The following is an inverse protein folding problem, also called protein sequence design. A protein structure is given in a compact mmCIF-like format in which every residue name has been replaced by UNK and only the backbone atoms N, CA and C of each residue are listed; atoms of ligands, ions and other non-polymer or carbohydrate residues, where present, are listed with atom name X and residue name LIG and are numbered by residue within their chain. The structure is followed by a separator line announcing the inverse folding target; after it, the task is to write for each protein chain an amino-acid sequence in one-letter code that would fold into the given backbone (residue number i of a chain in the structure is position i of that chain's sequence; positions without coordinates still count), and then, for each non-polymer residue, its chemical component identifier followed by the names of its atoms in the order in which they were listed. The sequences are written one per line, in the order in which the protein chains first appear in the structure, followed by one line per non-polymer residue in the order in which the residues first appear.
data_IF_596834121208
#
_entry.id   IF_596834121208
#
_cell.length_a   1.000
_cell.length_b   1.000
_cell.length_c   1.000
_cell.angle_alpha   90.00
_cell.angle_beta   90.00
_cell.angle_gamma   90.00
#
_symmetry.space_group_name_H-M   'P 1'
#
loop_
_entity.id
_entity.type
_entity.pdbx_description
1 polymer ?
2 non-polymer ?
#
# COMPACT_ATOMS: atom_id res chain seq x y z
N UNK A 2 1.24 18.99 8.30
CA UNK A 2 1.21 19.92 7.18
C UNK A 2 0.01 20.87 7.25
N UNK A 3 0.28 22.18 7.19
CA UNK A 3 -0.73 23.23 7.22
C UNK A 3 -0.99 23.67 5.77
N UNK A 4 -2.27 23.89 5.43
CA UNK A 4 -2.70 24.29 4.08
C UNK A 4 -3.29 25.71 4.14
N UNK A 5 -2.81 26.62 3.27
CA UNK A 5 -3.31 28.00 3.20
C UNK A 5 -4.69 28.01 2.51
N UNK A 6 -5.70 28.70 3.11
CA UNK A 6 -7.05 28.70 2.53
C UNK A 6 -7.16 29.12 1.05
N UNK A 7 -6.35 30.10 0.59
CA UNK A 7 -6.36 30.60 -0.78
C UNK A 7 -6.06 29.54 -1.85
N UNK A 8 -5.30 28.47 -1.48
CA UNK A 8 -4.93 27.34 -2.36
C UNK A 8 -6.12 26.47 -2.74
N UNK A 9 -7.18 26.48 -1.90
CA UNK A 9 -8.39 25.65 -2.08
C UNK A 9 -9.55 26.33 -2.81
N UNK A 10 -10.25 25.55 -3.62
CA UNK A 10 -11.45 25.93 -4.36
C UNK A 10 -12.56 24.97 -3.91
N UNK A 11 -13.70 25.51 -3.44
CA UNK A 11 -14.86 24.74 -3.04
C UNK A 11 -15.82 24.70 -4.23
N UNK A 12 -16.26 23.49 -4.63
CA UNK A 12 -17.11 23.33 -5.81
C UNK A 12 -18.52 22.86 -5.48
N UNK A 13 -18.66 21.71 -4.78
CA UNK A 13 -19.95 21.11 -4.46
C UNK A 13 -19.98 20.45 -3.07
N UNK A 14 -21.15 20.49 -2.39
CA UNK A 14 -21.34 19.82 -1.10
C UNK A 14 -21.58 18.34 -1.42
N UNK A 15 -20.80 17.42 -0.79
CA UNK A 15 -20.92 15.99 -1.08
C UNK A 15 -21.64 15.21 0.05
N UNK A 16 -21.21 15.43 1.30
CA UNK A 16 -21.79 14.75 2.47
C UNK A 16 -22.02 15.65 3.67
N UNK A 17 -23.26 15.66 4.17
CA UNK A 17 -23.68 16.45 5.33
C UNK A 17 -23.49 15.68 6.66
N UNK A 18 -23.59 16.41 7.77
CA UNK A 18 -23.44 15.85 9.12
C UNK A 18 -24.70 15.97 9.95
N UNK A 21 -18.96 16.98 10.47
CA UNK A 21 -18.92 18.24 9.74
C UNK A 21 -19.39 18.16 8.30
N UNK A 22 -19.13 19.23 7.53
CA UNK A 22 -19.51 19.35 6.12
C UNK A 22 -18.39 18.90 5.18
N UNK A 23 -18.65 17.88 4.37
CA UNK A 23 -17.70 17.36 3.38
C UNK A 23 -17.98 18.04 2.05
N UNK A 24 -16.92 18.56 1.39
CA UNK A 24 -17.04 19.28 0.12
C UNK A 24 -16.09 18.77 -0.95
N UNK A 25 -16.57 18.73 -2.21
CA UNK A 25 -15.74 18.41 -3.36
C UNK A 25 -15.02 19.72 -3.66
N UNK A 26 -13.69 19.65 -3.69
CA UNK A 26 -12.87 20.81 -3.93
C UNK A 26 -11.65 20.55 -4.78
N UNK A 27 -11.00 21.64 -5.19
CA UNK A 27 -9.76 21.58 -5.96
C UNK A 27 -8.65 22.21 -5.15
N UNK A 28 -7.43 21.66 -5.28
CA UNK A 28 -6.26 22.13 -4.55
C UNK A 28 -5.06 22.34 -5.47
N UNK A 29 -4.62 23.61 -5.58
CA UNK A 29 -3.46 24.02 -6.36
C UNK A 29 -2.30 24.17 -5.36
N UNK A 30 -1.29 23.28 -5.45
CA UNK A 30 -0.15 23.28 -4.53
C UNK A 30 1.20 22.98 -5.16
N UNK A 31 2.27 23.64 -4.66
CA UNK A 31 3.67 23.41 -5.04
C UNK A 31 4.10 22.17 -4.25
N UNK A 32 3.96 21.00 -4.85
CA UNK A 32 4.27 19.72 -4.23
C UNK A 32 5.70 19.27 -4.58
N UNK A 33 6.46 18.76 -3.58
CA UNK A 33 7.82 18.25 -3.78
C UNK A 33 7.83 17.03 -4.69
N UNK A 34 8.70 17.07 -5.72
CA UNK A 34 8.85 16.01 -6.73
C UNK A 34 10.31 15.78 -7.12
N UNK A 35 10.58 14.62 -7.74
CA UNK A 35 11.90 14.29 -8.27
C UNK A 35 11.83 14.35 -9.80
N UNK A 36 12.57 15.29 -10.40
CA UNK A 36 12.54 15.50 -11.84
C UNK A 36 13.76 14.89 -12.54
N UNK A 37 13.54 13.87 -13.40
CA UNK A 37 14.60 13.23 -14.18
C UNK A 37 14.68 13.89 -15.55
N UNK A 38 15.86 14.39 -15.91
CA UNK A 38 16.15 15.10 -17.15
C UNK A 38 16.81 14.16 -18.18
N UNK A 39 16.51 14.34 -19.49
CA UNK A 39 17.08 13.57 -20.60
C UNK A 39 18.59 13.85 -20.71
N UNK A 50 7.72 9.79 -25.60
CA UNK A 50 6.29 10.13 -25.74
C UNK A 50 5.42 8.88 -25.54
N UNK A 51 5.78 7.76 -26.20
CA UNK A 51 5.06 6.50 -26.15
C UNK A 51 5.48 5.61 -24.96
N UNK A 52 6.80 5.39 -24.78
CA UNK A 52 7.35 4.60 -23.68
C UNK A 52 7.20 5.30 -22.32
N UNK A 53 6.91 6.62 -22.34
CA UNK A 53 6.70 7.45 -21.16
C UNK A 53 5.26 7.36 -20.67
N UNK A 54 4.30 7.03 -21.57
CA UNK A 54 2.89 6.90 -21.23
C UNK A 54 2.53 5.50 -20.68
N UNK A 55 3.33 4.48 -21.04
CA UNK A 55 3.13 3.10 -20.55
C UNK A 55 3.62 2.95 -19.10
N UNK A 56 4.55 3.82 -18.69
CA UNK A 56 5.12 3.88 -17.35
C UNK A 56 4.13 4.53 -16.38
N UNK A 57 3.27 5.44 -16.91
CA UNK A 57 2.27 6.16 -16.13
C UNK A 57 1.12 5.27 -15.66
N UNK A 58 0.68 4.30 -16.49
CA UNK A 58 -0.41 3.38 -16.13
C UNK A 58 0.00 2.41 -15.00
N UNK A 59 1.33 2.16 -14.87
CA UNK A 59 1.92 1.31 -13.84
C UNK A 59 1.87 2.03 -12.49
N UNK A 60 0.85 1.72 -11.68
CA UNK A 60 0.65 2.30 -10.36
C UNK A 60 0.63 1.21 -9.30
N UNK A 61 1.45 1.37 -8.25
CA UNK A 61 1.58 0.40 -7.17
C UNK A 61 2.08 1.11 -5.90
N UNK A 62 1.60 0.74 -4.69
CA UNK A 62 2.09 1.40 -3.46
C UNK A 62 3.57 1.18 -3.14
N UNK A 63 4.25 0.25 -3.87
CA UNK A 63 5.67 -0.05 -3.65
C UNK A 63 6.54 0.30 -4.89
N UNK A 64 6.08 1.26 -5.70
CA UNK A 64 6.76 1.78 -6.88
C UNK A 64 6.66 3.30 -6.92
N UNK A 65 7.76 3.98 -7.30
CA UNK A 65 7.85 5.44 -7.41
C UNK A 65 7.04 5.88 -8.63
N UNK A 66 5.92 6.57 -8.35
CA UNK A 66 4.95 7.03 -9.32
C UNK A 66 5.46 8.12 -10.26
N UNK A 67 5.17 7.93 -11.57
CA UNK A 67 5.46 8.91 -12.62
C UNK A 67 4.18 9.75 -12.75
N UNK A 68 4.27 11.02 -12.39
CA UNK A 68 3.16 11.98 -12.40
C UNK A 68 2.88 12.57 -13.79
N UNK A 69 3.93 12.77 -14.58
CA UNK A 69 3.82 13.33 -15.93
C UNK A 69 5.13 13.58 -16.64
N UNK A 70 5.04 14.16 -17.86
CA UNK A 70 6.19 14.46 -18.72
C UNK A 70 6.13 15.91 -19.22
N UNK A 71 7.26 16.64 -19.15
CA UNK A 71 7.37 18.01 -19.64
C UNK A 71 8.07 17.95 -21.00
N UNK A 72 7.35 18.31 -22.09
CA UNK A 72 7.85 18.22 -23.45
C UNK A 72 7.97 19.54 -24.22
N UNK A 73 7.23 20.61 -23.81
CA UNK A 73 7.20 21.93 -24.48
C UNK A 73 8.58 22.56 -24.68
N UNK A 74 9.46 22.52 -23.67
CA UNK A 74 10.81 23.07 -23.79
C UNK A 74 11.90 22.06 -23.40
N UNK A 75 13.07 22.19 -24.05
CA UNK A 75 14.25 21.35 -23.85
C UNK A 75 15.14 21.89 -22.71
N UNK A 76 15.75 21.02 -21.86
CA UNK A 76 15.70 19.54 -21.87
C UNK A 76 14.39 18.95 -21.34
N UNK A 77 13.85 17.95 -22.06
CA UNK A 77 12.60 17.25 -21.69
C UNK A 77 12.80 16.50 -20.38
N UNK A 78 11.76 16.45 -19.53
CA UNK A 78 11.90 15.83 -18.22
C UNK A 78 10.68 15.08 -17.72
N UNK A 79 10.93 14.03 -16.92
CA UNK A 79 9.94 13.16 -16.29
C UNK A 79 9.74 13.58 -14.83
N UNK A 80 8.47 13.76 -14.41
CA UNK A 80 8.13 14.19 -13.05
C UNK A 80 7.72 13.00 -12.17
N UNK A 81 8.63 12.57 -11.28
CA UNK A 81 8.43 11.43 -10.38
C UNK A 81 8.07 11.83 -8.96
N UNK A 82 7.56 10.84 -8.19
CA UNK A 82 7.17 10.94 -6.79
C UNK A 82 8.42 11.25 -5.94
N UNK A 83 8.25 12.08 -4.89
CA UNK A 83 9.36 12.42 -3.99
C UNK A 83 9.38 11.53 -2.77
N UNK A 84 10.55 10.91 -2.51
CA UNK A 84 10.76 10.02 -1.38
C UNK A 84 11.62 10.76 -0.36
N UNK A 85 11.02 11.04 0.80
CA UNK A 85 11.56 11.85 1.91
C UNK A 85 12.96 11.50 2.42
N UNK A 86 13.36 10.22 2.40
CA UNK A 86 14.65 9.79 2.97
C UNK A 86 15.69 9.29 1.95
N UNK A 87 15.47 9.58 0.66
CA UNK A 87 16.39 9.22 -0.42
C UNK A 87 16.60 7.74 -0.64
N UNK A 88 17.75 7.38 -1.28
CA UNK A 88 18.09 6.00 -1.61
C UNK A 88 18.44 5.14 -0.38
N UNK A 89 18.01 3.87 -0.44
CA UNK A 89 18.15 2.83 0.57
C UNK A 89 19.62 2.50 0.88
N UNK A 90 20.48 2.46 -0.16
CA UNK A 90 21.91 2.17 -0.05
C UNK A 90 22.58 3.06 1.00
N UNK A 91 22.40 4.40 0.88
CA UNK A 91 22.94 5.38 1.82
C UNK A 91 22.21 5.32 3.17
N UNK A 92 20.87 5.09 3.13
CA UNK A 92 19.98 4.98 4.29
C UNK A 92 20.43 3.88 5.26
N UNK A 93 20.91 2.76 4.72
CA UNK A 93 21.40 1.62 5.52
C UNK A 93 22.79 1.85 6.09
N UNK A 94 23.66 2.56 5.34
CA UNK A 94 25.02 2.89 5.79
C UNK A 94 24.98 3.94 6.90
N UNK A 95 24.13 4.99 6.73
CA UNK A 95 23.94 6.11 7.66
C UNK A 95 23.35 5.65 8.99
N UNK A 96 22.28 4.84 8.95
CA UNK A 96 21.57 4.35 10.15
C UNK A 96 21.98 2.91 10.52
N UNK A 97 23.24 2.52 10.22
CA UNK A 97 23.80 1.18 10.50
C UNK A 97 23.82 0.84 12.01
N UNK A 98 23.30 -0.35 12.33
CA UNK A 98 23.21 -0.85 13.71
C UNK A 98 21.88 -0.57 14.40
N UNK A 99 21.13 0.41 13.87
CA UNK A 99 19.83 0.82 14.39
C UNK A 99 18.68 -0.10 13.93
N UNK A 100 18.92 -0.90 12.87
CA UNK A 100 17.90 -1.78 12.30
C UNK A 100 17.87 -3.18 12.90
N UNK A 101 16.64 -3.71 13.07
CA UNK A 101 16.35 -5.06 13.55
C UNK A 101 16.20 -5.98 12.33
N UNK A 102 16.43 -7.30 12.52
CA UNK A 102 16.34 -8.33 11.47
C UNK A 102 14.99 -8.33 10.74
N UNK A 103 13.90 -8.05 11.47
CA UNK A 103 12.52 -7.98 10.97
C UNK A 103 12.33 -6.76 10.06
N UNK A 104 12.89 -5.60 10.46
CA UNK A 104 12.83 -4.35 9.70
C UNK A 104 13.52 -4.53 8.34
N UNK A 105 14.69 -5.20 8.34
CA UNK A 105 15.48 -5.50 7.14
C UNK A 105 14.73 -6.48 6.21
N UNK A 106 14.04 -7.48 6.81
CA UNK A 106 13.24 -8.44 6.05
C UNK A 106 12.06 -7.71 5.41
N UNK A 107 11.42 -6.82 6.18
CA UNK A 107 10.30 -6.00 5.75
C UNK A 107 10.64 -5.08 4.59
N UNK A 108 11.92 -4.68 4.49
CA UNK A 108 12.45 -3.83 3.41
C UNK A 108 12.49 -4.64 2.11
N UNK A 109 12.93 -5.92 2.20
CA UNK A 109 13.02 -6.85 1.08
C UNK A 109 11.63 -7.21 0.57
N UNK A 110 10.68 -7.32 1.51
CA UNK A 110 9.27 -7.64 1.29
C UNK A 110 8.54 -6.51 0.55
N UNK A 111 8.94 -5.24 0.78
CA UNK A 111 8.36 -4.08 0.09
C UNK A 111 8.81 -4.08 -1.38
N UNK A 112 10.12 -4.26 -1.63
CA UNK A 112 10.75 -4.33 -2.96
C UNK A 112 10.12 -5.49 -3.75
N UNK A 113 9.98 -6.67 -3.11
CA UNK A 113 9.40 -7.86 -3.72
C UNK A 113 7.95 -7.65 -4.17
N UNK A 114 7.15 -6.88 -3.40
CA UNK A 114 5.76 -6.53 -3.74
C UNK A 114 5.71 -5.77 -5.07
N UNK A 115 6.60 -4.78 -5.22
CA UNK A 115 6.72 -3.94 -6.41
C UNK A 115 7.22 -4.73 -7.61
N UNK A 116 8.24 -5.58 -7.41
CA UNK A 116 8.81 -6.41 -8.45
C UNK A 116 7.84 -7.49 -8.95
N UNK A 117 6.95 -7.97 -8.06
CA UNK A 117 5.93 -8.95 -8.40
C UNK A 117 4.88 -8.31 -9.32
N UNK A 118 4.64 -6.99 -9.14
CA UNK A 118 3.73 -6.20 -9.97
C UNK A 118 4.37 -5.96 -11.33
N UNK A 119 5.69 -5.63 -11.36
CA UNK A 119 6.43 -5.39 -12.61
C UNK A 119 6.56 -6.64 -13.48
N UNK A 120 6.83 -7.82 -12.87
CA UNK A 120 6.93 -9.08 -13.62
C UNK A 120 5.57 -9.51 -14.17
N UNK A 121 4.48 -9.17 -13.44
CA UNK A 121 3.10 -9.48 -13.84
C UNK A 121 2.69 -8.63 -15.04
N UNK A 122 3.23 -7.40 -15.13
CA UNK A 122 2.98 -6.45 -16.22
C UNK A 122 4.02 -6.56 -17.35
N UNK A 123 4.94 -7.56 -17.25
CA UNK A 123 6.02 -7.84 -18.20
C UNK A 123 6.92 -6.62 -18.43
N UNK A 124 7.65 -6.22 -17.37
CA UNK A 124 8.56 -5.08 -17.36
C UNK A 124 9.86 -5.51 -16.66
N UNK A 125 11.00 -5.45 -17.38
CA UNK A 125 12.31 -5.78 -16.83
C UNK A 125 12.92 -4.48 -16.27
N UNK A 126 13.44 -4.53 -15.03
CA UNK A 126 14.07 -3.40 -14.37
C UNK A 126 15.44 -3.07 -15.00
N UNK A 127 16.27 -4.10 -15.23
CA UNK A 127 17.61 -4.05 -15.85
C UNK A 127 18.73 -3.44 -14.97
N UNK A 128 18.38 -2.84 -13.80
CA UNK A 128 19.35 -2.25 -12.86
C UNK A 128 18.81 -2.22 -11.41
N UNK A 129 18.26 -3.36 -10.94
CA UNK A 129 17.71 -3.46 -9.58
C UNK A 129 18.80 -3.53 -8.52
N UNK A 130 18.87 -2.49 -7.66
CA UNK A 130 19.85 -2.35 -6.58
C UNK A 130 19.31 -1.44 -5.50
N UNK A 131 19.98 -1.41 -4.33
CA UNK A 131 19.60 -0.56 -3.18
C UNK A 131 19.66 0.93 -3.50
N UNK A 132 20.57 1.33 -4.45
CA UNK A 132 20.75 2.71 -4.93
C UNK A 132 19.52 3.20 -5.71
N UNK A 133 18.75 2.27 -6.33
CA UNK A 133 17.53 2.53 -7.11
C UNK A 133 16.25 2.21 -6.31
N UNK A 134 16.41 1.97 -4.99
CA UNK A 134 15.31 1.71 -4.05
C UNK A 134 15.28 2.90 -3.10
N UNK A 135 14.10 3.52 -2.94
CA UNK A 135 13.98 4.72 -2.13
C UNK A 135 13.12 4.58 -0.88
N UNK A 136 13.51 5.29 0.19
CA UNK A 136 12.87 5.30 1.50
C UNK A 136 11.94 6.52 1.66
N UNK A 137 10.68 6.27 1.98
CA UNK A 137 9.68 7.31 2.18
C UNK A 137 9.19 7.38 3.61
N UNK A 138 8.07 8.10 3.85
CA UNK A 138 7.50 8.26 5.19
C UNK A 138 7.07 6.92 5.79
N UNK A 139 7.36 6.72 7.09
CA UNK A 139 7.11 5.50 7.86
C UNK A 139 7.91 4.31 7.31
N UNK A 140 9.14 4.60 6.80
CA UNK A 140 10.14 3.67 6.24
C UNK A 140 9.65 2.82 5.05
N UNK A 141 8.76 3.36 4.20
CA UNK A 141 8.25 2.63 3.04
C UNK A 141 9.36 2.52 1.97
N UNK A 142 9.58 1.33 1.42
CA UNK A 142 10.60 1.10 0.40
C UNK A 142 9.89 0.93 -0.94
N UNK A 143 10.26 1.76 -1.91
CA UNK A 143 9.70 1.74 -3.26
C UNK A 143 10.79 1.62 -4.29
N UNK A 144 10.51 0.88 -5.36
CA UNK A 144 11.43 0.63 -6.47
C UNK A 144 11.29 1.76 -7.50
N UNK A 145 12.43 2.23 -8.03
CA UNK A 145 12.51 3.29 -9.04
C UNK A 145 13.51 2.95 -10.16
N UNK A 146 13.47 3.74 -11.27
CA UNK A 146 14.34 3.64 -12.46
C UNK A 146 14.08 2.40 -13.32
N UNK A 147 12.91 2.35 -13.97
CA UNK A 147 12.50 1.23 -14.83
C UNK A 147 11.64 1.70 -16.01
N UNK A 167 27.16 -2.58 -14.26
CA UNK A 167 27.02 -3.12 -12.89
C UNK A 167 26.96 -4.66 -12.87
N UNK A 168 28.15 -5.30 -13.03
CA UNK A 168 28.28 -6.77 -13.04
C UNK A 168 28.03 -7.38 -11.65
N UNK A 169 28.16 -6.55 -10.59
CA UNK A 169 27.94 -6.92 -9.19
C UNK A 169 26.46 -7.25 -8.93
N UNK A 170 25.56 -6.71 -9.75
CA UNK A 170 24.12 -6.98 -9.70
C UNK A 170 23.65 -7.83 -10.88
N UNK A 171 24.51 -7.97 -11.91
CA UNK A 171 24.23 -8.74 -13.13
C UNK A 171 24.37 -10.25 -12.97
N UNK A 172 23.39 -10.99 -13.51
CA UNK A 172 23.31 -12.44 -13.50
C UNK A 172 24.25 -13.03 -14.57
N UNK A 173 24.64 -14.35 -14.48
CA UNK A 173 25.55 -14.92 -15.51
C UNK A 173 25.09 -14.75 -16.95
N UNK A 174 23.78 -14.88 -17.22
CA UNK A 174 23.25 -14.72 -18.58
C UNK A 174 23.32 -13.25 -19.07
N UNK A 175 23.33 -12.28 -18.15
CA UNK A 175 23.42 -10.85 -18.48
C UNK A 175 24.86 -10.44 -18.79
N UNK A 176 25.84 -10.97 -18.03
CA UNK A 176 27.24 -10.64 -18.32
C UNK A 176 27.90 -11.62 -19.31
N UNK A 177 27.16 -12.62 -19.82
CA UNK A 177 27.69 -13.58 -20.80
C UNK A 177 26.96 -13.56 -22.14
N UNK A 178 25.60 -13.47 -22.12
CA UNK A 178 24.79 -13.47 -23.34
C UNK A 178 23.93 -12.22 -23.50
N UNK A 179 23.89 -11.34 -22.47
CA UNK A 179 23.11 -10.09 -22.38
C UNK A 179 21.60 -10.39 -22.43
N UNK A 180 21.20 -11.59 -21.97
CA UNK A 180 19.81 -12.05 -21.94
C UNK A 180 19.09 -11.56 -20.69
N UNK A 181 18.18 -10.59 -20.87
CA UNK A 181 17.40 -10.01 -19.78
C UNK A 181 16.04 -10.67 -19.66
N UNK A 182 15.53 -10.78 -18.43
CA UNK A 182 14.21 -11.34 -18.08
C UNK A 182 13.84 -10.97 -16.64
N UNK A 183 12.73 -11.51 -16.13
CA UNK A 183 12.32 -11.28 -14.74
C UNK A 183 13.24 -12.10 -13.84
N UNK A 184 13.79 -13.21 -14.38
CA UNK A 184 14.72 -14.09 -13.68
C UNK A 184 16.11 -13.45 -13.53
N UNK A 185 16.48 -12.53 -14.45
CA UNK A 185 17.74 -11.78 -14.37
C UNK A 185 17.61 -10.67 -13.32
N UNK A 186 16.37 -10.20 -13.07
CA UNK A 186 16.03 -9.21 -12.05
C UNK A 186 16.02 -9.90 -10.68
N UNK A 187 15.67 -11.21 -10.64
CA UNK A 187 15.64 -12.03 -9.43
C UNK A 187 17.06 -12.16 -8.85
N UNK A 188 18.10 -12.32 -9.70
CA UNK A 188 19.51 -12.37 -9.27
C UNK A 188 19.88 -11.04 -8.60
N UNK A 189 19.49 -9.91 -9.23
CA UNK A 189 19.71 -8.55 -8.71
C UNK A 189 19.02 -8.35 -7.36
N UNK A 190 17.82 -8.97 -7.20
CA UNK A 190 17.03 -8.92 -5.96
C UNK A 190 17.74 -9.69 -4.84
N UNK A 191 18.50 -10.72 -5.22
CA UNK A 191 19.31 -11.52 -4.32
C UNK A 191 20.44 -10.70 -3.76
N UNK A 192 21.06 -9.87 -4.63
CA UNK A 192 22.17 -8.96 -4.28
C UNK A 192 21.61 -7.80 -3.42
N UNK A 193 20.37 -7.35 -3.74
CA UNK A 193 19.65 -6.30 -3.00
C UNK A 193 19.40 -6.79 -1.57
N UNK A 194 18.86 -8.02 -1.42
CA UNK A 194 18.59 -8.67 -0.13
C UNK A 194 19.87 -8.69 0.69
N UNK A 195 20.99 -9.11 0.07
CA UNK A 195 22.31 -9.15 0.69
C UNK A 195 22.70 -7.74 1.15
N UNK A 196 22.59 -6.73 0.25
CA UNK A 196 22.87 -5.31 0.53
C UNK A 196 22.11 -4.82 1.76
N UNK A 197 20.82 -5.21 1.86
CA UNK A 197 19.93 -4.86 2.97
C UNK A 197 20.41 -5.50 4.29
N UNK A 198 20.61 -6.83 4.31
CA UNK A 198 21.02 -7.56 5.50
C UNK A 198 22.46 -7.26 5.96
N UNK A 199 23.33 -6.83 5.02
CA UNK A 199 24.71 -6.44 5.32
C UNK A 199 24.76 -4.94 5.74
N UNK A 200 23.57 -4.28 5.78
CA UNK A 200 23.34 -2.88 6.16
C UNK A 200 24.09 -1.90 5.24
N UNK A 201 23.83 -1.99 3.95
CA UNK A 201 24.40 -1.11 2.93
C UNK A 201 25.82 -1.39 2.48
N UNK A 202 26.36 -2.57 2.82
CA UNK A 202 27.73 -2.95 2.44
C UNK A 202 27.83 -3.08 0.91
N UNK A 203 29.01 -2.77 0.35
CA UNK A 203 29.26 -2.86 -1.09
C UNK A 203 29.49 -4.33 -1.48
N UNK A 204 28.65 -4.91 -2.40
CA UNK A 204 28.87 -6.31 -2.80
C UNK A 204 30.15 -6.48 -3.61
N UNK A 205 30.86 -7.60 -3.36
CA UNK A 205 32.14 -7.99 -3.99
C UNK A 205 33.19 -6.87 -3.90
N UNK A 206 33.33 -6.30 -2.68
CA UNK A 206 34.27 -5.22 -2.35
C UNK A 206 35.70 -5.77 -2.47
N UNK A 207 36.61 -4.92 -2.98
CA UNK A 207 38.03 -5.24 -3.21
C UNK A 207 38.19 -6.45 -4.17
N UNK A 208 37.36 -6.45 -5.23
CA UNK A 208 37.31 -7.47 -6.29
C UNK A 208 36.95 -6.76 -7.59
N UNK A 209 37.78 -6.92 -8.63
CA UNK A 209 37.57 -6.29 -9.94
C UNK A 209 36.41 -6.93 -10.69
N UNK A 210 35.81 -6.20 -11.66
CA UNK A 210 34.68 -6.64 -12.50
C UNK A 210 34.94 -8.02 -13.14
N UNK A 211 36.17 -8.23 -13.68
CA UNK A 211 36.61 -9.47 -14.31
C UNK A 211 36.68 -10.60 -13.27
N UNK A 212 37.19 -10.27 -12.05
CA UNK A 212 37.30 -11.20 -10.92
C UNK A 212 35.90 -11.63 -10.46
N UNK A 213 34.92 -10.69 -10.48
CA UNK A 213 33.53 -10.93 -10.10
C UNK A 213 32.93 -11.97 -11.07
N UNK A 214 33.05 -11.72 -12.39
CA UNK A 214 32.55 -12.55 -13.49
C UNK A 214 33.06 -14.00 -13.38
N UNK A 215 34.39 -14.20 -13.28
CA UNK A 215 35.01 -15.54 -13.20
C UNK A 215 34.61 -16.32 -11.93
N UNK A 216 34.59 -15.66 -10.75
CA UNK A 216 34.25 -16.27 -9.47
C UNK A 216 32.78 -16.70 -9.39
N UNK A 217 31.85 -15.82 -9.81
CA UNK A 217 30.40 -16.07 -9.82
C UNK A 217 30.09 -17.31 -10.69
N UNK A 218 30.74 -17.38 -11.87
CA UNK A 218 30.62 -18.47 -12.83
C UNK A 218 31.13 -19.79 -12.26
N UNK A 219 32.23 -19.73 -11.46
CA UNK A 219 32.85 -20.86 -10.77
C UNK A 219 31.90 -21.46 -9.72
N UNK A 220 31.15 -20.58 -9.04
CA UNK A 220 30.18 -20.96 -8.02
C UNK A 220 30.23 -20.13 -6.76
N UNK A 221 31.16 -19.15 -6.71
CA UNK A 221 31.33 -18.23 -5.58
C UNK A 221 30.10 -17.34 -5.42
N UNK A 222 29.69 -17.12 -4.17
CA UNK A 222 28.55 -16.28 -3.82
C UNK A 222 28.92 -15.37 -2.65
N UNK A 223 28.14 -14.27 -2.47
CA UNK A 223 28.33 -13.33 -1.37
C UNK A 223 28.10 -14.10 -0.05
N UNK A 224 28.97 -13.85 0.96
CA UNK A 224 28.91 -14.49 2.29
C UNK A 224 27.61 -14.20 3.04
N UNK A 225 27.29 -14.99 4.09
CA UNK A 225 26.08 -14.73 4.86
C UNK A 225 26.27 -13.54 5.81
N UNK A 226 25.45 -12.46 5.65
CA UNK A 226 25.55 -11.33 6.58
C UNK A 226 24.98 -11.73 7.94
N UNK A 227 25.67 -11.32 9.01
CA UNK A 227 25.36 -11.59 10.42
C UNK A 227 23.87 -11.51 10.77
N UNK A 228 23.18 -10.44 10.32
CA UNK A 228 21.76 -10.19 10.60
C UNK A 228 20.79 -11.06 9.80
N UNK A 229 21.27 -11.70 8.71
CA UNK A 229 20.46 -12.57 7.87
C UNK A 229 20.38 -13.98 8.44
N UNK A 230 19.15 -14.51 8.57
CA UNK A 230 18.93 -15.87 9.06
C UNK A 230 19.42 -16.87 8.02
N UNK A 231 19.73 -18.10 8.47
CA UNK A 231 20.21 -19.21 7.65
C UNK A 231 19.28 -19.52 6.47
N UNK A 232 17.95 -19.40 6.69
CA UNK A 232 16.90 -19.63 5.71
C UNK A 232 16.83 -18.49 4.70
N UNK A 233 16.97 -17.24 5.19
CA UNK A 233 16.98 -16.01 4.37
C UNK A 233 18.14 -16.08 3.35
N UNK A 234 19.33 -16.57 3.80
CA UNK A 234 20.51 -16.74 2.96
C UNK A 234 20.31 -17.79 1.86
N UNK A 235 19.50 -18.83 2.14
CA UNK A 235 19.18 -19.88 1.16
C UNK A 235 18.36 -19.29 0.00
N UNK A 236 17.37 -18.41 0.34
CA UNK A 236 16.53 -17.68 -0.63
C UNK A 236 17.39 -16.85 -1.58
N UNK A 237 18.44 -16.18 -1.03
CA UNK A 237 19.41 -15.40 -1.81
C UNK A 237 20.13 -16.33 -2.78
N UNK A 238 20.55 -17.52 -2.29
CA UNK A 238 21.21 -18.53 -3.13
C UNK A 238 20.28 -19.15 -4.18
N UNK A 239 18.95 -19.15 -3.92
CA UNK A 239 17.94 -19.61 -4.86
C UNK A 239 17.79 -18.56 -5.95
N UNK A 240 17.95 -17.26 -5.59
CA UNK A 240 17.94 -16.12 -6.50
C UNK A 240 19.24 -16.14 -7.31
N UNK A 241 20.29 -16.80 -6.77
CA UNK A 241 21.59 -16.89 -7.40
C UNK A 241 21.87 -18.23 -8.07
N UNK A 242 20.85 -18.89 -8.60
CA UNK A 242 21.03 -20.16 -9.32
C UNK A 242 21.49 -19.81 -10.74
N UNK A 243 22.56 -20.48 -11.23
CA UNK A 243 23.13 -20.27 -12.57
C UNK A 243 22.07 -20.39 -13.68
N UNK A 244 21.17 -21.39 -13.58
CA UNK A 244 20.08 -21.57 -14.54
C UNK A 244 18.93 -20.62 -14.21
N UNK A 245 18.58 -19.67 -15.13
CA UNK A 245 17.51 -18.70 -14.83
C UNK A 245 16.16 -19.29 -14.45
N UNK A 246 15.74 -20.39 -15.11
CA UNK A 246 14.46 -21.04 -14.82
C UNK A 246 14.42 -21.70 -13.43
N UNK A 247 15.60 -22.07 -12.89
CA UNK A 247 15.76 -22.66 -11.56
C UNK A 247 15.50 -21.63 -10.45
N UNK A 248 15.70 -20.34 -10.75
CA UNK A 248 15.45 -19.22 -9.82
C UNK A 248 13.93 -19.07 -9.66
N UNK A 249 13.42 -18.75 -8.45
CA UNK A 249 11.96 -18.59 -8.31
C UNK A 249 11.47 -17.25 -8.86
N UNK A 250 10.15 -17.13 -9.10
CA UNK A 250 9.55 -15.89 -9.58
C UNK A 250 9.38 -14.93 -8.41
N UNK A 251 9.13 -13.63 -8.68
CA UNK A 251 8.89 -12.64 -7.62
C UNK A 251 7.59 -12.95 -6.88
N UNK A 252 6.62 -13.60 -7.57
CA UNK A 252 5.35 -14.04 -7.01
C UNK A 252 5.59 -15.11 -5.95
N UNK A 253 6.56 -16.02 -6.21
CA UNK A 253 6.96 -17.10 -5.30
C UNK A 253 7.79 -16.55 -4.14
N UNK A 254 8.68 -15.57 -4.43
CA UNK A 254 9.53 -14.91 -3.43
C UNK A 254 8.70 -14.12 -2.42
N UNK A 255 7.61 -13.49 -2.89
CA UNK A 255 6.69 -12.71 -2.05
C UNK A 255 6.02 -13.58 -1.00
N UNK A 256 5.55 -14.79 -1.40
CA UNK A 256 4.92 -15.78 -0.53
C UNK A 256 5.94 -16.28 0.48
N UNK A 257 7.13 -16.70 -0.03
CA UNK A 257 8.24 -17.25 0.75
C UNK A 257 8.77 -16.29 1.80
N UNK A 258 9.00 -15.00 1.42
CA UNK A 258 9.51 -13.99 2.34
C UNK A 258 8.49 -13.61 3.41
N UNK A 259 7.21 -13.43 3.02
CA UNK A 259 6.11 -13.11 3.95
C UNK A 259 5.91 -14.22 4.98
N UNK A 260 6.20 -15.48 4.58
CA UNK A 260 6.12 -16.66 5.46
C UNK A 260 7.19 -16.57 6.54
N UNK A 261 8.40 -16.07 6.19
CA UNK A 261 9.51 -15.89 7.14
C UNK A 261 9.14 -14.77 8.16
N UNK A 262 8.41 -13.75 7.69
CA UNK A 262 7.94 -12.62 8.50
C UNK A 262 6.87 -13.05 9.51
N UNK A 263 6.08 -14.09 9.19
CA UNK A 263 5.02 -14.60 10.08
C UNK A 263 5.56 -15.56 11.15
N UNK A 264 6.48 -16.46 10.76
CA UNK A 264 7.07 -17.45 11.68
C UNK A 264 8.02 -16.83 12.72
N UNK A 265 9.00 -16.06 12.24
CA UNK A 265 10.01 -15.41 13.07
C UNK A 265 11.27 -15.07 12.30
N UNK B 2 -0.44 12.37 -18.84
CA UNK B 2 -0.42 13.78 -18.43
C UNK B 2 0.85 14.49 -18.88
N UNK B 3 0.68 15.65 -19.53
CA UNK B 3 1.78 16.48 -20.01
C UNK B 3 1.88 17.70 -19.11
N UNK B 4 3.08 17.94 -18.55
CA UNK B 4 3.35 19.06 -17.66
C UNK B 4 3.81 20.26 -18.47
N UNK B 5 3.17 21.42 -18.23
CA UNK B 5 3.52 22.70 -18.85
C UNK B 5 4.80 23.18 -18.11
N UNK B 6 5.87 23.59 -18.84
CA UNK B 6 7.14 23.99 -18.16
C UNK B 6 7.03 24.96 -16.98
N UNK B 7 6.05 25.89 -17.02
CA UNK B 7 5.82 26.86 -15.96
C UNK B 7 5.35 26.24 -14.63
N UNK B 8 4.79 25.02 -14.69
CA UNK B 8 4.31 24.28 -13.52
C UNK B 8 5.50 23.66 -12.73
N UNK B 9 6.70 23.63 -13.35
CA UNK B 9 7.89 23.06 -12.73
C UNK B 9 8.95 24.07 -12.30
N UNK B 10 9.39 23.95 -11.03
CA UNK B 10 10.44 24.76 -10.40
C UNK B 10 11.53 23.80 -9.92
N UNK B 11 12.72 23.89 -10.53
CA UNK B 11 13.87 23.06 -10.17
C UNK B 11 14.59 23.66 -8.97
N UNK B 12 14.69 22.94 -7.86
CA UNK B 12 15.41 23.46 -6.69
C UNK B 12 16.87 23.04 -6.86
N UNK B 13 17.31 21.92 -6.26
CA UNK B 13 18.68 21.46 -6.39
C UNK B 13 18.82 20.08 -7.03
N UNK B 14 20.03 19.78 -7.50
CA UNK B 14 20.41 18.50 -8.09
C UNK B 14 20.53 17.47 -6.95
N UNK B 15 19.96 16.26 -7.14
CA UNK B 15 20.01 15.21 -6.12
C UNK B 15 20.81 13.99 -6.63
N UNK B 16 20.25 13.22 -7.56
CA UNK B 16 20.87 12.04 -8.13
C UNK B 16 21.59 12.32 -9.45
N UNK B 17 22.76 11.68 -9.63
CA UNK B 17 23.59 11.80 -10.83
C UNK B 17 23.41 10.61 -11.79
N UNK B 18 23.95 10.75 -13.00
CA UNK B 18 23.90 9.73 -14.04
C UNK B 18 25.06 8.77 -13.98
N UNK B 21 19.33 10.23 -17.18
CA UNK B 21 20.15 11.40 -16.91
C UNK B 21 20.16 11.84 -15.45
N UNK B 22 20.11 13.16 -15.22
CA UNK B 22 20.13 13.79 -13.89
C UNK B 22 18.77 13.81 -13.20
N UNK B 23 18.79 13.73 -11.85
CA UNK B 23 17.59 13.80 -11.02
C UNK B 23 17.67 15.09 -10.19
N UNK B 24 16.54 15.81 -10.05
CA UNK B 24 16.48 17.08 -9.32
C UNK B 24 15.33 17.12 -8.34
N UNK B 25 15.57 17.76 -7.18
CA UNK B 25 14.52 18.03 -6.20
C UNK B 25 13.85 19.30 -6.75
N UNK B 26 12.52 19.29 -6.79
CA UNK B 26 11.77 20.43 -7.30
C UNK B 26 10.32 20.46 -6.87
N UNK B 27 9.59 21.48 -7.36
CA UNK B 27 8.19 21.65 -7.06
C UNK B 27 7.33 21.53 -8.30
N UNK B 28 6.23 20.77 -8.18
CA UNK B 28 5.26 20.59 -9.25
C UNK B 28 3.94 21.18 -8.82
N UNK B 29 3.54 22.26 -9.49
CA UNK B 29 2.29 22.97 -9.23
C UNK B 29 1.13 22.23 -9.93
N UNK B 30 0.41 21.39 -9.17
CA UNK B 30 -0.69 20.57 -9.67
C UNK B 30 -2.03 20.92 -9.06
N UNK B 31 -3.09 20.92 -9.90
CA UNK B 31 -4.47 21.13 -9.48
C UNK B 31 -5.00 19.73 -9.20
N UNK B 32 -5.23 19.42 -7.93
CA UNK B 32 -5.67 18.10 -7.49
C UNK B 32 -7.08 18.12 -6.92
N UNK B 33 -7.92 17.15 -7.32
CA UNK B 33 -9.28 16.99 -6.80
C UNK B 33 -9.15 16.50 -5.36
N UNK B 34 -9.83 17.19 -4.41
CA UNK B 34 -9.79 16.89 -2.97
C UNK B 34 -11.18 16.92 -2.31
N UNK B 35 -11.26 16.34 -1.09
CA UNK B 35 -12.47 16.36 -0.28
C UNK B 35 -12.14 17.20 0.95
N UNK B 36 -12.84 18.33 1.13
CA UNK B 36 -12.60 19.25 2.24
C UNK B 36 -13.67 19.10 3.33
N UNK B 37 -13.25 18.68 4.54
CA UNK B 37 -14.14 18.47 5.69
C UNK B 37 -14.10 19.66 6.66
N UNK B 38 -15.14 20.50 6.62
CA UNK B 38 -15.35 21.69 7.46
C UNK B 38 -15.76 21.25 8.89
N UNK B 39 -15.64 22.17 9.88
CA UNK B 39 -15.98 21.94 11.29
C UNK B 39 -17.47 21.56 11.49
N UNK B 50 -5.10 20.87 16.00
CA UNK B 50 -3.70 20.90 15.58
C UNK B 50 -3.00 19.58 15.99
N UNK B 51 -3.08 19.21 17.29
CA UNK B 51 -2.46 18.02 17.87
C UNK B 51 -3.08 16.70 17.41
N UNK B 52 -4.42 16.55 17.53
CA UNK B 52 -5.17 15.33 17.17
C UNK B 52 -5.09 14.96 15.68
N UNK B 53 -4.85 15.95 14.81
CA UNK B 53 -4.73 15.77 13.37
C UNK B 53 -3.33 15.29 12.97
N UNK B 54 -2.29 15.66 13.75
CA UNK B 54 -0.88 15.28 13.52
C UNK B 54 -0.67 13.77 13.69
N UNK B 55 -1.25 13.19 14.77
CA UNK B 55 -1.18 11.74 15.07
C UNK B 55 -2.03 10.93 14.06
N UNK B 56 -3.01 11.60 13.45
CA UNK B 56 -3.90 11.09 12.42
C UNK B 56 -3.19 11.17 11.06
N UNK B 57 -2.33 12.20 10.86
CA UNK B 57 -1.55 12.41 9.64
C UNK B 57 -0.47 11.35 9.43
N UNK B 58 0.17 10.89 10.53
CA UNK B 58 1.21 9.86 10.49
C UNK B 58 0.64 8.44 10.26
N UNK B 59 -0.71 8.30 10.27
CA UNK B 59 -1.41 7.05 9.99
C UNK B 59 -1.56 6.95 8.46
N UNK B 60 -0.57 6.34 7.80
CA UNK B 60 -0.57 6.21 6.35
C UNK B 60 -0.59 4.74 5.91
N UNK B 61 -1.69 4.34 5.27
CA UNK B 61 -1.89 2.97 4.77
C UNK B 61 -2.57 3.01 3.40
N UNK B 62 -2.19 2.14 2.43
CA UNK B 62 -2.84 2.16 1.10
C UNK B 62 -4.34 1.89 1.11
N UNK B 63 -4.86 1.26 2.17
CA UNK B 63 -6.28 0.94 2.30
C UNK B 63 -6.99 1.84 3.34
N UNK B 64 -6.39 3.02 3.59
CA UNK B 64 -6.91 4.06 4.49
C UNK B 64 -6.93 5.38 3.74
N UNK B 65 -8.02 6.17 3.90
CA UNK B 65 -8.14 7.49 3.25
C UNK B 65 -7.01 8.41 3.74
N UNK B 66 -6.22 8.93 2.78
CA UNK B 66 -5.08 9.79 3.09
C UNK B 66 -5.51 11.22 3.43
N UNK B 67 -4.94 11.77 4.53
CA UNK B 67 -5.16 13.14 4.98
C UNK B 67 -3.98 13.99 4.44
N UNK B 68 -4.31 15.04 3.68
CA UNK B 68 -3.31 15.91 3.05
C UNK B 68 -2.84 17.03 3.96
N UNK B 69 -3.74 17.56 4.78
CA UNK B 69 -3.41 18.62 5.72
C UNK B 69 -4.58 19.26 6.43
N UNK B 70 -4.30 20.33 7.20
CA UNK B 70 -5.27 21.10 7.99
C UNK B 70 -5.24 22.56 7.54
N UNK B 71 -6.43 23.16 7.40
CA UNK B 71 -6.59 24.56 7.02
C UNK B 71 -6.92 25.40 8.26
N UNK B 72 -6.05 26.38 8.57
CA UNK B 72 -6.19 27.26 9.74
C UNK B 72 -6.11 28.74 9.34
N UNK B 75 -10.03 30.07 9.06
CA UNK B 75 -11.27 29.81 9.80
C UNK B 75 -12.53 30.17 8.98
N UNK B 76 -13.61 29.34 8.97
CA UNK B 76 -13.79 28.05 9.67
C UNK B 76 -12.76 26.99 9.27
N UNK B 77 -12.23 26.26 10.26
CA UNK B 77 -11.21 25.22 10.08
C UNK B 77 -11.75 24.04 9.28
N UNK B 78 -10.89 23.46 8.43
CA UNK B 78 -11.24 22.34 7.55
C UNK B 78 -10.06 21.41 7.26
N UNK B 79 -10.35 20.11 7.11
CA UNK B 79 -9.34 19.08 6.82
C UNK B 79 -9.39 18.67 5.36
N UNK B 80 -8.23 18.64 4.70
CA UNK B 80 -8.12 18.29 3.28
C UNK B 80 -7.80 16.80 3.15
N UNK B 81 -8.77 16.03 2.64
CA UNK B 81 -8.65 14.59 2.42
C UNK B 81 -8.51 14.24 0.94
N UNK B 82 -7.94 13.05 0.68
CA UNK B 82 -7.77 12.46 -0.64
C UNK B 82 -9.15 12.23 -1.27
N UNK B 83 -9.35 12.69 -2.51
CA UNK B 83 -10.63 12.49 -3.19
C UNK B 83 -10.75 11.04 -3.69
N UNK B 84 -11.90 10.42 -3.40
CA UNK B 84 -12.21 9.06 -3.81
C UNK B 84 -13.25 9.15 -4.90
N UNK B 85 -12.82 8.81 -6.13
CA UNK B 85 -13.55 8.89 -7.39
C UNK B 85 -15.00 8.42 -7.39
N UNK B 86 -15.30 7.30 -6.72
CA UNK B 86 -16.65 6.73 -6.73
C UNK B 86 -17.53 7.05 -5.50
N UNK B 87 -16.98 7.71 -4.50
CA UNK B 87 -17.72 8.10 -3.30
C UNK B 87 -17.78 7.04 -2.23
N UNK B 88 -18.87 7.04 -1.42
CA UNK B 88 -19.04 6.06 -0.34
C UNK B 88 -19.51 4.70 -0.85
N UNK B 89 -19.03 3.62 -0.20
CA UNK B 89 -19.30 2.22 -0.53
C UNK B 89 -20.78 1.83 -0.41
N UNK B 90 -21.50 2.38 0.59
CA UNK B 90 -22.93 2.09 0.80
C UNK B 90 -23.75 2.45 -0.45
N UNK B 91 -23.58 3.70 -0.96
CA UNK B 91 -24.26 4.20 -2.15
C UNK B 91 -23.80 3.50 -3.43
N UNK B 92 -22.48 3.22 -3.53
CA UNK B 92 -21.83 2.56 -4.66
C UNK B 92 -22.40 1.17 -4.91
N UNK B 93 -22.63 0.39 -3.84
CA UNK B 93 -23.19 -0.95 -3.93
C UNK B 93 -24.66 -0.90 -4.38
N UNK B 94 -25.40 0.15 -3.95
CA UNK B 94 -26.81 0.37 -4.30
C UNK B 94 -26.98 0.72 -5.77
N UNK B 95 -26.07 1.57 -6.31
CA UNK B 95 -26.09 2.04 -7.69
C UNK B 95 -25.74 0.93 -8.70
N UNK B 96 -24.71 0.12 -8.38
CA UNK B 96 -24.21 -0.96 -9.24
C UNK B 96 -24.74 -2.35 -8.82
N UNK B 97 -25.98 -2.43 -8.32
CA UNK B 97 -26.57 -3.71 -7.85
C UNK B 97 -26.66 -4.76 -8.96
N UNK B 98 -26.01 -5.90 -8.71
CA UNK B 98 -25.97 -7.04 -9.62
C UNK B 98 -24.97 -6.89 -10.74
N UNK B 99 -23.87 -6.15 -10.48
CA UNK B 99 -22.81 -5.90 -11.46
C UNK B 99 -21.46 -6.42 -10.98
N UNK B 100 -21.39 -6.88 -9.71
CA UNK B 100 -20.17 -7.42 -9.10
C UNK B 100 -20.22 -8.92 -8.94
N UNK B 101 -19.05 -9.56 -9.08
CA UNK B 101 -18.90 -10.99 -8.89
C UNK B 101 -18.63 -11.22 -7.39
N UNK B 102 -18.73 -12.49 -6.92
CA UNK B 102 -18.47 -12.85 -5.53
C UNK B 102 -17.02 -12.52 -5.14
N UNK B 103 -16.07 -12.75 -6.08
CA UNK B 103 -14.63 -12.48 -5.96
C UNK B 103 -14.40 -10.98 -5.75
N UNK B 104 -15.11 -10.13 -6.54
CA UNK B 104 -15.05 -8.67 -6.48
C UNK B 104 -15.50 -8.18 -5.10
N UNK B 105 -16.60 -8.74 -4.57
CA UNK B 105 -17.15 -8.39 -3.27
C UNK B 105 -16.25 -8.83 -2.11
N UNK B 106 -15.55 -9.97 -2.26
CA UNK B 106 -14.63 -10.47 -1.25
C UNK B 106 -13.41 -9.54 -1.16
N UNK B 107 -12.94 -9.07 -2.32
CA UNK B 107 -11.84 -8.13 -2.43
C UNK B 107 -12.15 -6.83 -1.74
N UNK B 108 -13.44 -6.39 -1.80
CA UNK B 108 -13.95 -5.17 -1.14
C UNK B 108 -13.82 -5.30 0.39
N UNK B 109 -14.19 -6.47 0.95
CA UNK B 109 -14.07 -6.79 2.38
C UNK B 109 -12.62 -6.94 2.79
N UNK B 110 -11.79 -7.51 1.88
CA UNK B 110 -10.36 -7.73 2.06
C UNK B 110 -9.61 -6.40 2.18
N UNK B 111 -10.04 -5.38 1.39
CA UNK B 111 -9.45 -4.03 1.42
C UNK B 111 -9.66 -3.38 2.80
N UNK B 112 -10.91 -3.45 3.32
CA UNK B 112 -11.31 -2.93 4.64
C UNK B 112 -10.49 -3.63 5.73
N UNK B 113 -10.41 -4.97 5.69
CA UNK B 113 -9.67 -5.79 6.64
C UNK B 113 -8.18 -5.45 6.72
N UNK B 114 -7.55 -5.08 5.58
CA UNK B 114 -6.15 -4.66 5.50
C UNK B 114 -5.94 -3.37 6.32
N UNK B 115 -6.81 -2.38 6.09
CA UNK B 115 -6.78 -1.09 6.77
C UNK B 115 -7.15 -1.18 8.23
N UNK B 116 -8.10 -2.07 8.56
CA UNK B 116 -8.56 -2.28 9.94
C UNK B 116 -7.51 -2.97 10.79
N UNK B 117 -6.75 -3.91 10.18
CA UNK B 117 -5.66 -4.61 10.86
C UNK B 117 -4.53 -3.62 11.18
N UNK B 118 -4.31 -2.63 10.27
CA UNK B 118 -3.34 -1.56 10.46
C UNK B 118 -3.77 -0.72 11.68
N UNK B 119 -5.07 -0.34 11.74
CA UNK B 119 -5.65 0.42 12.85
C UNK B 119 -5.65 -0.39 14.14
N UNK B 120 -5.77 -1.72 14.04
CA UNK B 120 -5.73 -2.62 15.20
C UNK B 120 -4.31 -2.64 15.77
N UNK B 121 -3.28 -2.69 14.90
CA UNK B 121 -1.87 -2.68 15.30
C UNK B 121 -1.47 -1.31 15.83
N UNK B 122 -2.03 -0.24 15.24
CA UNK B 122 -1.78 1.15 15.64
C UNK B 122 -2.56 1.54 16.93
N UNK B 123 -3.35 0.59 17.49
CA UNK B 123 -4.20 0.70 18.70
C UNK B 123 -5.25 1.81 18.56
N UNK B 124 -5.81 1.94 17.34
CA UNK B 124 -6.82 2.90 16.96
C UNK B 124 -8.16 2.18 16.78
N UNK B 125 -9.20 2.66 17.47
CA UNK B 125 -10.56 2.13 17.40
C UNK B 125 -11.39 3.09 16.54
N UNK B 126 -11.96 2.57 15.44
CA UNK B 126 -12.78 3.30 14.47
C UNK B 126 -14.06 3.86 15.12
N UNK B 127 -14.83 2.98 15.82
CA UNK B 127 -16.06 3.24 16.56
C UNK B 127 -17.34 3.34 15.68
N UNK B 128 -17.20 3.49 14.35
CA UNK B 128 -18.36 3.59 13.45
C UNK B 128 -18.06 2.96 12.06
N UNK B 129 -17.49 1.75 12.06
CA UNK B 129 -17.12 1.02 10.84
C UNK B 129 -18.36 0.51 10.09
N UNK B 130 -18.74 1.20 9.02
CA UNK B 130 -19.89 0.88 8.17
C UNK B 130 -19.56 1.15 6.70
N UNK B 131 -20.41 0.68 5.77
CA UNK B 131 -20.21 0.90 4.34
C UNK B 131 -20.31 2.39 3.96
N UNK B 132 -21.07 3.19 4.77
CA UNK B 132 -21.21 4.63 4.59
C UNK B 132 -19.90 5.37 4.94
N UNK B 133 -19.04 4.76 5.78
CA UNK B 133 -17.74 5.29 6.22
C UNK B 133 -16.56 4.68 5.45
N UNK B 134 -16.86 3.90 4.40
CA UNK B 134 -15.85 3.31 3.52
C UNK B 134 -16.00 3.97 2.16
N UNK B 135 -14.88 4.24 1.48
CA UNK B 135 -14.92 4.92 0.18
C UNK B 135 -14.30 4.12 -0.96
N UNK B 136 -14.81 4.34 -2.19
CA UNK B 136 -14.35 3.67 -3.41
C UNK B 136 -13.50 4.62 -4.27
N UNK B 137 -12.32 4.15 -4.69
CA UNK B 137 -11.40 4.89 -5.54
C UNK B 137 -11.20 4.23 -6.89
N UNK B 138 -10.10 4.59 -7.61
CA UNK B 138 -9.79 4.04 -8.93
C UNK B 138 -9.47 2.53 -8.85
N UNK B 139 -9.95 1.76 -9.85
CA UNK B 139 -9.84 0.30 -9.97
C UNK B 139 -10.56 -0.41 -8.80
N UNK B 140 -11.70 0.20 -8.38
CA UNK B 140 -12.62 -0.25 -7.32
C UNK B 140 -11.92 -0.63 -6.00
N UNK B 141 -10.95 0.20 -5.58
CA UNK B 141 -10.22 0.03 -4.31
C UNK B 141 -11.06 0.62 -3.18
N UNK B 142 -11.04 0.00 -2.00
CA UNK B 142 -11.80 0.52 -0.87
C UNK B 142 -10.86 0.98 0.24
N UNK B 143 -11.05 2.25 0.67
CA UNK B 143 -10.29 2.86 1.75
C UNK B 143 -11.24 3.25 2.88
N UNK B 144 -10.77 3.07 4.12
CA UNK B 144 -11.53 3.35 5.34
C UNK B 144 -11.42 4.83 5.75
N UNK B 145 -12.56 5.44 6.11
CA UNK B 145 -12.63 6.84 6.55
C UNK B 145 -13.37 6.97 7.90
N UNK B 146 -13.22 8.13 8.57
CA UNK B 146 -13.84 8.51 9.84
C UNK B 146 -13.41 7.62 11.02
N UNK B 147 -12.08 7.54 11.25
CA UNK B 147 -11.50 6.76 12.34
C UNK B 147 -10.77 7.66 13.34
N UNK B 167 -27.84 3.77 15.48
CA UNK B 167 -26.60 3.13 15.02
C UNK B 167 -26.31 1.81 15.73
N UNK B 168 -27.34 1.26 16.43
CA UNK B 168 -27.27 -0.02 17.17
C UNK B 168 -27.09 -1.22 16.24
N UNK B 169 -27.42 -1.03 14.93
CA UNK B 169 -27.32 -2.02 13.86
C UNK B 169 -25.89 -2.55 13.68
N UNK B 170 -24.90 -1.64 13.79
CA UNK B 170 -23.48 -1.97 13.68
C UNK B 170 -22.84 -2.21 15.05
N UNK B 171 -23.60 -1.91 16.13
CA UNK B 171 -23.13 -2.03 17.51
C UNK B 171 -23.24 -3.44 18.09
N UNK B 172 -22.12 -3.93 18.63
CA UNK B 172 -22.01 -5.22 19.30
C UNK B 172 -22.71 -5.14 20.68
N UNK B 173 -23.06 -6.28 21.35
CA UNK B 173 -23.71 -6.19 22.66
C UNK B 173 -23.04 -5.27 23.68
N UNK B 174 -21.71 -5.40 23.90
CA UNK B 174 -20.96 -4.57 24.85
C UNK B 174 -21.01 -3.07 24.49
N UNK B 175 -21.15 -2.74 23.19
CA UNK B 175 -21.28 -1.35 22.75
C UNK B 175 -22.71 -0.84 23.04
N UNK B 176 -23.76 -1.60 22.66
CA UNK B 176 -25.13 -1.18 22.92
C UNK B 176 -25.59 -1.43 24.38
N UNK B 177 -24.69 -1.95 25.24
CA UNK B 177 -25.01 -2.19 26.64
C UNK B 177 -24.12 -1.41 27.62
N UNK B 178 -22.80 -1.39 27.36
CA UNK B 178 -21.82 -0.74 28.24
C UNK B 178 -20.92 0.29 27.54
N UNK B 179 -21.17 0.57 26.23
CA UNK B 179 -20.40 1.49 25.37
C UNK B 179 -18.90 1.13 25.36
N UNK B 180 -18.60 -0.18 25.47
CA UNK B 180 -17.24 -0.71 25.48
C UNK B 180 -16.71 -0.87 24.06
N UNK B 181 -16.08 0.21 23.56
CA UNK B 181 -15.47 0.25 22.23
C UNK B 181 -14.06 -0.32 22.28
N UNK B 182 -13.77 -1.24 21.37
CA UNK B 182 -12.48 -1.92 21.24
C UNK B 182 -12.28 -2.32 19.78
N UNK B 183 -11.18 -3.04 19.48
CA UNK B 183 -10.95 -3.54 18.13
C UNK B 183 -11.91 -4.70 17.87
N UNK B 184 -12.25 -5.47 18.93
CA UNK B 184 -13.22 -6.57 18.85
C UNK B 184 -14.65 -6.07 18.64
N UNK B 185 -14.95 -4.84 19.09
CA UNK B 185 -16.26 -4.21 18.89
C UNK B 185 -16.36 -3.84 17.39
N UNK B 186 -15.21 -3.39 16.81
CA UNK B 186 -15.05 -3.04 15.40
C UNK B 186 -15.13 -4.29 14.51
N UNK B 187 -14.77 -5.47 15.06
CA UNK B 187 -14.84 -6.77 14.38
C UNK B 187 -16.32 -7.05 14.08
N UNK B 188 -17.21 -6.78 15.05
CA UNK B 188 -18.66 -6.94 14.88
C UNK B 188 -19.13 -5.99 13.77
N UNK B 189 -18.72 -4.70 13.85
CA UNK B 189 -19.05 -3.68 12.86
C UNK B 189 -18.59 -4.12 11.45
N UNK B 190 -17.42 -4.79 11.38
CA UNK B 190 -16.86 -5.33 10.15
C UNK B 190 -17.72 -6.48 9.62
N UNK B 191 -18.29 -7.26 10.54
CA UNK B 191 -19.18 -8.37 10.20
C UNK B 191 -20.44 -7.85 9.52
N UNK B 192 -21.01 -6.75 10.05
CA UNK B 192 -22.20 -6.10 9.51
C UNK B 192 -21.84 -5.47 8.15
N UNK B 193 -20.61 -4.91 8.04
CA UNK B 193 -20.07 -4.32 6.82
C UNK B 193 -19.97 -5.40 5.72
N UNK B 194 -19.42 -6.59 6.08
CA UNK B 194 -19.29 -7.75 5.19
C UNK B 194 -20.66 -8.11 4.63
N UNK B 195 -21.68 -8.11 5.50
CA UNK B 195 -23.08 -8.36 5.17
C UNK B 195 -23.57 -7.31 4.17
N UNK B 196 -23.33 -6.01 4.46
CA UNK B 196 -23.71 -4.87 3.60
C UNK B 196 -23.13 -5.03 2.20
N UNK B 197 -21.86 -5.48 2.11
CA UNK B 197 -21.15 -5.71 0.85
C UNK B 197 -21.84 -6.80 0.03
N UNK B 198 -21.97 -8.03 0.59
CA UNK B 198 -22.59 -9.18 -0.09
C UNK B 198 -24.08 -9.06 -0.35
N UNK B 199 -24.78 -8.18 0.41
CA UNK B 199 -26.20 -7.91 0.22
C UNK B 199 -26.38 -6.74 -0.77
N UNK B 200 -25.25 -6.18 -1.27
CA UNK B 200 -25.14 -5.08 -2.25
C UNK B 200 -25.82 -3.79 -1.80
N UNK B 201 -25.39 -3.27 -0.67
CA UNK B 201 -25.89 -2.02 -0.12
C UNK B 201 -27.27 -2.08 0.51
N UNK B 202 -27.67 -3.26 1.01
CA UNK B 202 -28.95 -3.46 1.70
C UNK B 202 -28.80 -2.95 3.13
N UNK B 203 -29.82 -2.26 3.65
CA UNK B 203 -29.80 -1.71 5.01
C UNK B 203 -29.95 -2.86 6.02
N UNK B 204 -28.94 -3.08 6.91
CA UNK B 204 -29.05 -4.18 7.88
C UNK B 204 -30.19 -3.91 8.87
N UNK B 205 -31.03 -4.94 9.13
CA UNK B 205 -32.21 -4.87 10.00
C UNK B 205 -33.14 -3.77 9.47
N UNK B 206 -33.49 -3.84 8.18
CA UNK B 206 -34.32 -2.86 7.47
C UNK B 206 -35.74 -2.76 8.05
N UNK B 207 -36.16 -1.51 8.36
CA UNK B 207 -37.46 -1.13 8.95
C UNK B 207 -37.71 -1.83 10.31
N UNK B 208 -36.62 -2.26 10.99
CA UNK B 208 -36.66 -2.92 12.29
C UNK B 208 -36.26 -1.90 13.37
N UNK B 209 -37.01 -1.86 14.48
CA UNK B 209 -36.78 -0.95 15.61
C UNK B 209 -35.42 -1.19 16.29
N UNK B 210 -34.85 -0.11 16.89
CA UNK B 210 -33.57 -0.18 17.62
C UNK B 210 -33.69 -1.13 18.80
N UNK B 211 -34.88 -1.16 19.45
CA UNK B 211 -35.22 -2.06 20.55
C UNK B 211 -35.25 -3.51 20.07
N UNK B 212 -35.80 -3.74 18.85
CA UNK B 212 -35.92 -5.05 18.20
C UNK B 212 -34.56 -5.65 17.84
N UNK B 213 -33.62 -4.81 17.35
CA UNK B 213 -32.25 -5.19 16.99
C UNK B 213 -31.57 -5.72 18.26
N UNK B 214 -31.65 -4.96 19.38
CA UNK B 214 -31.10 -5.29 20.69
C UNK B 214 -31.66 -6.64 21.19
N UNK B 215 -32.98 -6.84 21.07
CA UNK B 215 -33.70 -8.05 21.48
C UNK B 215 -33.23 -9.30 20.72
N UNK B 216 -33.20 -9.24 19.38
CA UNK B 216 -32.79 -10.34 18.51
C UNK B 216 -31.33 -10.74 18.71
N UNK B 217 -30.43 -9.76 18.87
CA UNK B 217 -29.00 -10.01 19.12
C UNK B 217 -28.82 -10.67 20.49
N UNK B 218 -29.54 -10.16 21.51
CA UNK B 218 -29.49 -10.67 22.88
C UNK B 218 -30.09 -12.07 23.02
N UNK B 219 -30.99 -12.47 22.10
CA UNK B 219 -31.59 -13.81 22.09
C UNK B 219 -30.65 -14.80 21.37
N UNK B 220 -29.82 -14.28 20.47
CA UNK B 220 -28.84 -15.07 19.73
C UNK B 220 -29.01 -15.09 18.23
N UNK B 221 -30.02 -14.34 17.72
CA UNK B 221 -30.31 -14.24 16.29
C UNK B 221 -29.38 -13.25 15.59
N UNK B 222 -29.08 -13.53 14.31
CA UNK B 222 -28.19 -12.72 13.48
C UNK B 222 -28.75 -12.51 12.09
N UNK B 223 -28.15 -11.57 11.32
CA UNK B 223 -28.55 -11.24 9.95
C UNK B 223 -28.52 -12.47 9.04
N UNK B 224 -29.48 -12.56 8.10
CA UNK B 224 -29.59 -13.66 7.15
C UNK B 224 -28.39 -13.77 6.22
N UNK B 225 -28.15 -14.97 5.68
CA UNK B 225 -27.07 -15.20 4.73
C UNK B 225 -27.41 -14.52 3.39
N UNK B 226 -26.58 -13.56 2.93
CA UNK B 226 -26.87 -12.92 1.64
C UNK B 226 -26.67 -13.92 0.49
N UNK B 227 -27.44 -13.73 -0.59
CA UNK B 227 -27.45 -14.59 -1.77
C UNK B 227 -26.07 -14.81 -2.40
N UNK B 228 -25.30 -13.72 -2.65
CA UNK B 228 -23.97 -13.78 -3.25
C UNK B 228 -22.88 -14.32 -2.31
N UNK B 229 -23.18 -14.35 -1.01
CA UNK B 229 -22.24 -14.84 0.01
C UNK B 229 -22.36 -16.37 0.16
N UNK B 230 -21.21 -17.05 0.10
CA UNK B 230 -21.11 -18.51 0.27
C UNK B 230 -21.27 -18.90 1.75
N UNK B 231 -21.32 -20.23 2.04
CA UNK B 231 -21.43 -20.78 3.40
C UNK B 231 -20.21 -20.36 4.23
N UNK B 232 -19.03 -20.38 3.59
CA UNK B 232 -17.75 -20.00 4.18
C UNK B 232 -17.76 -18.52 4.61
N UNK B 233 -18.20 -17.63 3.71
CA UNK B 233 -18.29 -16.18 3.95
C UNK B 233 -19.23 -15.90 5.15
N UNK B 234 -20.39 -16.60 5.20
CA UNK B 234 -21.37 -16.47 6.28
C UNK B 234 -20.82 -16.95 7.63
N UNK B 235 -19.87 -17.93 7.61
CA UNK B 235 -19.21 -18.44 8.81
C UNK B 235 -18.32 -17.35 9.41
N UNK B 236 -17.57 -16.62 8.55
CA UNK B 236 -16.70 -15.50 8.91
C UNK B 236 -17.50 -14.39 9.61
N UNK B 237 -18.69 -14.06 9.05
CA UNK B 237 -19.61 -13.04 9.58
C UNK B 237 -20.10 -13.46 10.96
N UNK B 238 -20.49 -14.74 11.12
CA UNK B 238 -21.01 -15.27 12.38
C UNK B 238 -19.96 -15.35 13.48
N UNK B 239 -18.68 -15.54 13.09
CA UNK B 239 -17.58 -15.55 14.05
C UNK B 239 -17.28 -14.12 14.49
N UNK B 240 -17.59 -13.13 13.63
CA UNK B 240 -17.49 -11.70 13.91
C UNK B 240 -18.65 -11.32 14.81
N UNK B 241 -19.80 -12.01 14.66
CA UNK B 241 -21.01 -11.74 15.46
C UNK B 241 -21.15 -12.61 16.71
N UNK B 242 -20.03 -13.01 17.34
CA UNK B 242 -20.07 -13.77 18.60
C UNK B 242 -20.47 -12.79 19.71
N UNK B 243 -21.26 -13.23 20.72
CA UNK B 243 -21.71 -12.34 21.80
C UNK B 243 -20.55 -11.80 22.63
N UNK B 244 -19.62 -12.68 23.04
CA UNK B 244 -18.45 -12.27 23.83
C UNK B 244 -17.36 -11.73 22.89
N UNK B 245 -16.74 -10.56 23.19
CA UNK B 245 -15.69 -10.02 22.29
C UNK B 245 -14.46 -10.91 22.16
N UNK B 246 -14.15 -11.66 23.22
CA UNK B 246 -13.02 -12.58 23.32
C UNK B 246 -13.14 -13.77 22.38
N UNK B 247 -14.37 -14.07 21.91
CA UNK B 247 -14.66 -15.16 20.99
C UNK B 247 -14.63 -14.72 19.51
N UNK B 248 -14.53 -13.40 19.28
CA UNK B 248 -14.46 -12.82 17.94
C UNK B 248 -13.00 -12.84 17.47
N UNK B 249 -12.72 -13.08 16.17
CA UNK B 249 -11.31 -13.08 15.72
C UNK B 249 -10.76 -11.67 15.55
N UNK B 250 -9.46 -11.49 15.79
CA UNK B 250 -8.80 -10.20 15.60
C UNK B 250 -8.69 -9.91 14.10
N UNK B 251 -8.56 -8.62 13.71
CA UNK B 251 -8.42 -8.22 12.30
C UNK B 251 -7.20 -8.89 11.65
N UNK B 252 -6.15 -9.16 12.45
CA UNK B 252 -4.94 -9.87 12.05
C UNK B 252 -5.29 -11.30 11.61
N UNK B 253 -6.17 -11.98 12.36
CA UNK B 253 -6.63 -13.34 12.10
C UNK B 253 -7.58 -13.36 10.88
N UNK B 254 -8.49 -12.37 10.79
CA UNK B 254 -9.46 -12.22 9.71
C UNK B 254 -8.76 -11.92 8.38
N UNK B 255 -7.65 -11.17 8.43
CA UNK B 255 -6.86 -10.79 7.26
C UNK B 255 -6.20 -12.00 6.62
N UNK B 256 -5.60 -12.90 7.44
CA UNK B 256 -4.97 -14.13 6.97
C UNK B 256 -6.03 -15.04 6.33
N UNK B 257 -7.21 -15.17 6.99
CA UNK B 257 -8.35 -15.96 6.56
C UNK B 257 -8.88 -15.53 5.19
N UNK B 258 -9.28 -14.25 5.06
CA UNK B 258 -9.85 -13.67 3.83
C UNK B 258 -8.92 -13.74 2.63
N UNK B 259 -7.63 -13.36 2.81
CA UNK B 259 -6.60 -13.39 1.76
C UNK B 259 -6.39 -14.81 1.20
N UNK B 260 -6.54 -15.83 2.07
CA UNK B 260 -6.42 -17.23 1.69
C UNK B 260 -7.57 -17.63 0.74
N UNK B 261 -8.82 -17.25 1.08
CA UNK B 261 -10.01 -17.52 0.25
C UNK B 261 -9.92 -16.77 -1.10
N UNK B 262 -9.47 -15.50 -1.07
CA UNK B 262 -9.28 -14.69 -2.27
C UNK B 262 -8.24 -15.30 -3.23
N UNK B 263 -7.22 -16.00 -2.66
CA UNK B 263 -6.16 -16.65 -3.44
C UNK B 263 -6.53 -18.07 -3.86
N UNK B 264 -7.35 -18.76 -3.05
CA UNK B 264 -7.78 -20.15 -3.29
C UNK B 264 -9.01 -20.22 -4.20
N UNK B 265 -10.13 -19.66 -3.74
CA UNK B 265 -11.40 -19.65 -4.47
C UNK B 265 -12.61 -19.79 -3.57
#
# INVERSE_FOLDING_TARGET
GSVIDPSELTFVQEIGSGQFGLVHLGYWLNKDKVAIKTIREGAMSEEDFIEEAEVMMKLSHPKLVQLYGVCLEQAPICLVFEFMEHGCLSDYLRTQRGLFAAETLLGMCLDVCEGMAYLEEACVIHRDLAARNCLVGENQVIKVSDFGMTRFVLDDQETSSTGTKFPVKWASPEVFSFSRYSSKSDVWSFGVLMWEVFSEGKIPYENRSNSEVVEDISTGFRLYKPRLASTHVYQIMNHCWKERPEDRPAFSRLLRQLAEIAESGL
GSVIDPSELTFVQEIGSGQFGLVHLGYWLNKDKVAIKTIREGAMSEEDFIEEAEVMMKLSHPKLVQLYGVCLEQAPICLVFEFMEHGCLSDYLRTQRGLFAAETLLGMCLDVCEGMAYLEEACVIHRDLAARNCLVGENQVIKVSDFGMTRFVLDDQETSSTGTKFPVKWASPEVFSFSRYSSKSDVWSFGVLMWEVFSEGKIPYENRSNSEVVEDISTGFRLYKPRLASTHVYQIMNHCWKERPEDRPAFSRLLRQLAEIAESGL
#
